data_IF_154269145116
#
_entry.id   IF_154269145116
#
_cell.length_a   1.000
_cell.length_b   1.000
_cell.length_c   1.000
_cell.angle_alpha   90.00
_cell.angle_beta   90.00
_cell.angle_gamma   90.00
#
_symmetry.space_group_name_H-M   'P 1'
#
loop_
_entity.id
_entity.type
_entity.pdbx_description
1 polymer ?
#
# COMPACT_ATOMS: atom_id res chain seq x y z
N UNK A 1 29.01 -19.67 -67.88
CA UNK A 1 28.25 -18.44 -67.07
C UNK A 1 27.20 -18.71 -66.01
N UNK A 2 27.48 -18.95 -65.00
CA UNK A 2 26.67 -19.46 -63.74
C UNK A 2 26.25 -18.24 -62.89
N UNK A 3 25.19 -17.31 -62.92
CA UNK A 3 24.60 -16.72 -62.23
C UNK A 3 24.24 -17.25 -60.75
N UNK A 4 24.54 -17.47 -59.51
CA UNK A 4 23.96 -18.03 -58.10
C UNK A 4 22.97 -17.03 -58.01
N UNK A 5 21.84 -17.99 -57.90
CA UNK A 5 20.72 -17.70 -56.92
C UNK A 5 21.20 -17.72 -55.64
N UNK A 6 20.62 -16.29 -55.15
CA UNK A 6 20.59 -15.47 -54.00
C UNK A 6 19.32 -16.35 -52.73
N UNK A 7 20.14 -17.55 -52.34
CA UNK A 7 19.96 -18.16 -50.58
C UNK A 7 19.35 -17.01 -49.93
N UNK A 8 17.91 -16.52 -50.10
CA UNK A 8 17.05 -15.77 -49.14
C UNK A 8 17.31 -17.04 -47.91
N UNK A 9 18.27 -16.89 -46.65
CA UNK A 9 18.09 -16.44 -45.44
C UNK A 9 16.61 -16.33 -44.88
N UNK A 10 15.47 -17.26 -45.05
CA UNK A 10 14.41 -17.12 -44.05
C UNK A 10 14.66 -17.00 -43.01
N UNK A 11 14.90 -15.92 -41.85
CA UNK A 11 15.03 -15.85 -40.20
C UNK A 11 13.50 -16.40 -40.47
N UNK A 12 13.41 -17.51 -39.65
CA UNK A 12 12.76 -18.05 -39.30
C UNK A 12 12.91 -17.55 -37.62
N UNK A 13 12.49 -17.11 -36.97
CA UNK A 13 12.17 -16.65 -35.53
C UNK A 13 12.08 -17.88 -34.99
N UNK A 14 12.84 -17.77 -33.96
CA UNK A 14 12.30 -18.84 -32.81
C UNK A 14 10.77 -18.53 -32.61
N UNK A 15 9.55 -20.01 -32.93
CA UNK A 15 8.23 -19.56 -32.18
C UNK A 15 8.80 -19.16 -30.99
N UNK A 16 8.32 -18.17 -30.16
CA UNK A 16 8.45 -18.20 -29.06
C UNK A 16 6.78 -18.38 -28.67
N UNK A 17 7.12 -19.62 -27.64
CA UNK A 17 6.00 -20.70 -27.63
C UNK A 17 5.34 -19.69 -26.42
N UNK A 18 3.91 -19.37 -27.02
CA UNK A 18 3.24 -18.86 -26.36
C UNK A 18 2.06 -18.98 -25.75
N UNK A 19 2.03 -20.48 -24.87
CA UNK A 19 1.47 -21.27 -24.12
C UNK A 19 2.34 -21.26 -22.75
N UNK A 20 3.29 -20.95 -22.81
CA UNK A 20 3.80 -21.11 -21.08
C UNK A 20 4.05 -19.39 -20.42
N UNK A 21 3.84 -18.65 -21.44
CA UNK A 21 4.26 -17.04 -20.70
C UNK A 21 3.20 -16.41 -20.57
N UNK A 22 2.29 -16.76 -21.11
CA UNK A 22 0.54 -16.29 -20.73
C UNK A 22 0.77 -16.50 -19.38
N UNK A 23 0.52 -17.57 -18.65
CA UNK A 23 0.28 -17.74 -17.47
C UNK A 23 0.88 -17.14 -16.15
N UNK A 24 2.28 -16.68 -16.71
CA UNK A 24 3.12 -16.02 -15.76
C UNK A 24 2.79 -14.64 -15.91
N UNK A 25 2.51 -14.11 -16.91
CA UNK A 25 2.08 -12.69 -17.46
C UNK A 25 0.13 -12.24 -16.31
N UNK A 26 -0.82 -13.55 -16.76
CA UNK A 26 -1.41 -13.23 -15.92
C UNK A 26 -1.14 -13.14 -14.27
N UNK A 27 -0.60 -13.86 -14.02
CA UNK A 27 -0.17 -14.09 -12.73
C UNK A 27 0.36 -12.70 -11.62
N UNK A 28 1.77 -12.25 -13.21
CA UNK A 28 2.41 -11.22 -12.80
C UNK A 28 1.39 -9.77 -12.23
N UNK A 29 0.66 -9.77 -13.33
CA UNK A 29 -0.60 -8.39 -13.17
C UNK A 29 -1.40 -8.78 -12.57
N UNK A 30 -2.09 -9.78 -11.91
CA UNK A 30 -2.99 -10.43 -10.64
C UNK A 30 -2.02 -9.90 -9.96
N UNK A 31 -1.12 -10.07 -9.27
CA UNK A 31 0.01 -9.85 -8.03
C UNK A 31 0.08 -7.89 -8.00
N UNK A 32 0.24 -7.59 -9.15
CA UNK A 32 0.29 -5.79 -9.37
C UNK A 32 -1.00 -5.67 -9.41
N UNK A 33 -2.00 -6.23 -9.63
CA UNK A 33 -3.43 -5.35 -9.65
C UNK A 33 -3.69 -5.37 -7.66
N UNK A 34 -3.34 -6.78 -7.45
CA UNK A 34 -3.61 -7.04 -5.65
C UNK A 34 -2.84 -6.05 -4.70
N UNK A 35 -1.24 -5.88 -5.25
CA UNK A 35 -1.01 -4.64 -3.97
C UNK A 35 -1.50 -3.53 -4.10
N UNK A 36 -1.70 -3.18 -5.54
CA UNK A 36 -2.28 -1.70 -5.56
C UNK A 36 -3.32 -1.06 -5.03
N UNK A 37 -4.27 -2.36 -5.16
CA UNK A 37 -5.45 -2.15 -4.39
C UNK A 37 -5.28 -2.26 -2.84
N UNK A 38 -4.25 -3.26 -2.33
CA UNK A 38 -3.79 -3.28 -0.70
C UNK A 38 -3.13 -1.53 -0.18
N UNK A 39 -2.28 -1.29 -1.26
CA UNK A 39 -2.17 0.65 -0.57
C UNK A 39 -2.88 1.28 -1.06
N UNK A 40 -3.67 1.11 -1.80
CA UNK A 40 -5.01 2.27 -1.73
C UNK A 40 -6.03 1.75 -0.96
N UNK A 41 -6.18 0.82 -0.33
CA UNK A 41 -6.62 0.49 0.92
C UNK A 41 -5.99 1.07 2.16
N UNK A 42 -4.84 0.73 2.31
CA UNK A 42 -4.33 1.55 3.28
C UNK A 42 -4.22 2.95 3.29
N UNK A 43 -4.61 3.69 2.15
CA UNK A 43 -4.39 5.06 2.21
C UNK A 43 -5.82 5.80 2.85
N UNK A 44 -6.81 4.94 1.98
CA UNK A 44 -8.25 4.95 2.25
C UNK A 44 -8.20 4.88 4.00
N UNK A 45 -7.83 3.55 4.70
CA UNK A 45 -8.23 3.61 6.20
C UNK A 45 -7.14 4.29 6.98
N UNK A 46 -6.16 4.74 6.30
CA UNK A 46 -5.28 6.23 6.93
C UNK A 46 -6.17 7.83 6.73
N UNK A 47 -6.39 7.78 5.80
CA UNK A 47 -7.07 8.56 6.02
C UNK A 47 -8.58 9.23 6.51
N UNK A 48 -9.19 7.97 6.68
CA UNK A 48 -10.24 7.67 7.30
C UNK A 48 -9.91 7.65 8.67
N UNK A 49 -9.54 6.91 9.31
CA UNK A 49 -8.79 7.86 10.96
C UNK A 49 -8.10 9.15 11.10
N UNK A 50 -7.67 9.43 10.43
CA UNK A 50 -7.26 11.02 10.80
C UNK A 50 -8.82 11.71 10.61
N UNK A 51 -9.80 11.54 9.91
CA UNK A 51 -10.75 11.98 9.37
C UNK A 51 -11.54 12.10 10.90
N UNK A 52 -11.93 11.05 11.26
CA UNK A 52 -12.56 10.55 12.53
C UNK A 52 -11.70 10.98 13.67
N UNK A 53 -10.76 10.85 13.80
CA UNK A 53 -9.74 11.81 14.63
C UNK A 53 -10.25 13.07 15.15
N UNK A 54 -9.92 13.71 13.90
CA UNK A 54 -10.09 15.08 13.48
C UNK A 54 -11.50 15.50 14.01
N UNK A 55 -12.31 14.94 13.65
CA UNK A 55 -13.92 15.36 13.71
C UNK A 55 -14.55 14.69 15.18
N UNK A 56 -13.70 13.89 16.25
CA UNK A 56 -13.88 13.23 17.58
C UNK A 56 -13.35 14.05 18.27
N UNK A 57 -11.62 14.87 18.13
CA UNK A 57 -11.18 15.48 19.00
C UNK A 57 -12.30 17.53 18.83
N UNK A 58 -12.27 16.96 17.55
CA UNK A 58 -13.15 18.62 17.20
C UNK A 58 -14.78 18.80 18.35
N UNK A 59 -14.95 17.59 18.28
CA UNK A 59 -16.24 17.52 18.94
C UNK A 59 -16.63 17.21 20.24
N UNK A 60 -15.08 17.10 21.19
CA UNK A 60 -14.94 16.95 22.40
C UNK A 60 -14.74 15.44 22.79
N UNK A 61 -15.09 14.44 22.23
CA UNK A 61 -14.41 12.74 22.73
C UNK A 61 -13.13 12.75 22.95
N UNK A 62 -13.60 11.74 24.08
CA UNK A 62 -12.25 11.34 24.74
C UNK A 62 -10.53 10.89 24.45
N UNK A 63 -10.05 11.39 23.60
CA UNK A 63 -8.89 10.55 22.93
C UNK A 63 -8.20 9.58 23.87
N UNK A 64 -8.38 8.49 24.11
CA UNK A 64 -7.58 7.56 24.89
C UNK A 64 -6.01 7.21 24.66
N UNK A 65 -5.56 8.01 23.22
CA UNK A 65 -4.21 7.74 23.08
C UNK A 65 -3.51 9.08 23.77
N UNK A 66 -2.15 8.55 24.78
CA UNK A 66 -2.04 9.95 25.78
C UNK A 66 -0.91 10.55 24.80
N UNK A 67 -0.30 9.99 23.57
CA UNK A 67 0.34 11.10 22.75
C UNK A 67 -0.39 11.48 21.65
N UNK A 68 -1.95 11.58 21.19
CA UNK A 68 -2.66 11.82 20.30
C UNK A 68 -3.24 13.01 21.10
N UNK A 69 -3.13 13.08 22.27
CA UNK A 69 -4.07 13.54 23.30
C UNK A 69 -3.18 14.74 23.75
N UNK A 70 -1.74 15.00 24.20
CA UNK A 70 -0.89 15.75 24.14
C UNK A 70 -0.56 16.46 23.06
N UNK A 71 -0.35 15.59 21.89
CA UNK A 71 -0.04 17.14 20.70
C UNK A 71 -1.40 17.74 20.18
N UNK A 72 -2.42 17.10 20.38
CA UNK A 72 -4.12 17.76 20.26
C UNK A 72 -4.48 18.92 21.27
N UNK A 73 -3.50 18.72 22.61
CA UNK A 73 -3.50 19.57 23.93
C UNK A 73 -2.77 20.73 23.63
N UNK A 74 -1.78 20.82 23.32
CA UNK A 74 -0.80 21.16 23.43
C UNK A 74 -0.66 22.09 22.06
N UNK A 75 -0.62 21.10 21.01
CA UNK A 75 -0.47 22.01 19.48
C UNK A 75 -1.76 22.06 18.42
N UNK A 76 -3.17 21.71 19.15
CA UNK A 76 -4.28 21.44 18.13
C UNK A 76 -4.27 20.62 16.97
N UNK A 77 -5.16 20.50 16.24
CA UNK A 77 -5.77 19.47 15.59
C UNK A 77 -4.84 19.49 14.44
N UNK A 78 -3.72 20.15 13.78
CA UNK A 78 -2.96 20.49 12.83
C UNK A 78 -2.10 19.64 13.51
N UNK A 79 -1.41 19.44 14.28
CA UNK A 79 0.16 19.24 15.54
C UNK A 79 -0.41 17.16 15.10
N UNK A 80 -1.59 17.16 15.45
CA UNK A 80 -2.18 15.68 15.63
C UNK A 80 -2.18 14.76 14.06
N UNK A 81 -2.85 15.58 13.62
CA UNK A 81 -3.01 15.48 12.25
C UNK A 81 -1.69 15.19 11.23
N UNK A 82 -0.85 15.69 11.09
CA UNK A 82 0.54 15.64 11.11
C UNK A 82 1.20 14.98 11.27
N UNK A 83 1.07 14.29 12.47
CA UNK A 83 1.80 13.35 13.20
C UNK A 83 1.71 11.81 12.78
N UNK A 84 -0.14 11.75 12.32
CA UNK A 84 -0.44 10.57 11.97
C UNK A 84 -0.07 10.58 10.47
N UNK A 85 -0.04 11.77 10.00
CA UNK A 85 0.66 11.70 8.71
C UNK A 85 2.36 10.96 8.02
N UNK A 86 3.05 11.85 8.78
CA UNK A 86 4.11 11.21 9.30
C UNK A 86 4.19 9.72 9.75
N UNK A 87 3.93 8.94 10.50
CA UNK A 87 3.60 7.49 10.79
C UNK A 87 3.08 6.68 9.15
N UNK A 88 2.53 7.09 8.56
CA UNK A 88 2.15 7.19 7.71
C UNK A 88 3.36 7.18 6.48
N UNK A 89 3.14 8.28 6.35
CA UNK A 89 4.99 8.79 6.15
C UNK A 89 6.17 7.46 5.82
N UNK A 90 6.33 7.44 7.29
CA UNK A 90 7.74 6.35 7.84
C UNK A 90 7.07 5.19 7.01
N UNK A 91 5.88 4.14 7.16
CA UNK A 91 5.16 3.17 7.21
C UNK A 91 5.66 2.84 5.88
N UNK A 92 5.16 3.54 4.95
CA UNK A 92 5.17 3.69 3.47
C UNK A 92 6.58 3.53 3.32
N UNK A 93 7.01 4.27 3.52
CA UNK A 93 8.73 4.70 3.53
C UNK A 93 9.73 3.61 3.50
N UNK A 94 9.60 3.07 4.88
CA UNK A 94 10.75 2.15 5.16
C UNK A 94 9.68 0.71 4.45
N UNK A 95 8.60 0.64 4.04
CA UNK A 95 8.21 -0.48 3.18
C UNK A 95 8.82 -0.18 1.85
N UNK A 96 8.87 1.02 1.32
CA UNK A 96 8.88 0.96 -0.60
C UNK A 96 10.87 0.91 -0.31
N UNK A 97 11.72 0.91 1.63
CA UNK A 97 12.98 0.77 1.42
C UNK A 97 13.29 -0.54 1.39
N UNK A 98 12.62 -1.74 2.35
CA UNK A 98 12.70 -2.97 2.25
C UNK A 98 12.28 -3.44 1.15
N UNK A 99 11.44 -3.01 -0.01
CA UNK A 99 10.94 -3.66 -1.28
C UNK A 99 12.51 -3.06 -2.15
N UNK A 100 13.03 -2.39 -2.01
CA UNK A 100 14.15 -1.49 -2.75
C UNK A 100 15.66 -2.77 -2.42
N UNK A 101 15.46 -2.83 -1.24
CA UNK A 101 16.86 -3.55 -0.31
C UNK A 101 16.75 -5.19 -0.83
N UNK A 102 15.08 -6.03 -0.85
CA UNK A 102 15.36 -7.23 -1.22
C UNK A 102 15.00 -7.53 -2.53
N UNK A 103 14.74 -6.59 -3.12
CA UNK A 103 15.02 -6.68 -5.17
C UNK A 103 16.12 -6.58 -5.06
N UNK A 104 17.61 -6.06 -4.85
CA UNK A 104 18.84 -5.88 -4.69
C UNK A 104 19.67 -6.95 -4.15
N UNK A 105 18.95 -8.07 -3.59
CA UNK A 105 19.65 -8.70 -2.70
C UNK A 105 19.03 -10.18 -2.68
N UNK A 106 17.73 -10.15 -2.49
CA UNK A 106 17.02 -11.45 -3.10
C UNK A 106 16.11 -11.57 -4.11
N UNK A 107 15.91 -12.72 -4.34
CA UNK A 107 15.29 -13.03 -5.80
C UNK A 107 14.19 -12.78 -6.04
N UNK A 108 13.44 -11.40 -6.00
CA UNK A 108 12.21 -11.19 -5.65
C UNK A 108 11.37 -10.92 -5.10
N UNK A 109 10.35 -9.61 -5.23
CA UNK A 109 9.70 -9.16 -3.79
C UNK A 109 8.75 -10.77 -3.15
N UNK A 110 9.16 -10.34 -1.58
CA UNK A 110 8.34 -11.57 -0.93
C UNK A 110 7.02 -11.62 -0.82
N UNK A 111 6.20 -12.87 -0.78
CA UNK A 111 4.92 -13.06 -0.75
C UNK A 111 4.11 -11.98 0.32
N UNK A 112 4.83 -11.84 1.54
CA UNK A 112 4.23 -10.76 2.43
C UNK A 112 4.39 -9.82 2.02
N UNK A 113 4.94 -8.90 1.51
CA UNK A 113 4.68 -7.63 0.56
C UNK A 113 3.18 -7.71 0.22
N UNK A 114 2.48 -8.26 0.39
CA UNK A 114 1.38 -8.14 -1.13
C UNK A 114 0.57 -8.07 0.00
N UNK A 115 0.88 -8.74 1.51
CA UNK A 115 -0.83 -8.59 2.24
C UNK A 115 -0.08 -6.92 3.42
N UNK A 116 1.04 -6.95 3.19
CA UNK A 116 1.85 -6.28 4.70
C UNK A 116 1.00 -4.80 4.14
N UNK A 117 0.25 -4.01 3.23
CA UNK A 117 -0.22 -2.76 3.79
C UNK A 117 -1.73 -3.16 4.20
N UNK A 118 -2.10 -4.17 3.48
CA UNK A 118 -3.81 -5.00 4.20
C UNK A 118 -3.69 -5.00 5.40
N UNK A 119 -2.71 -5.40 5.98
CA UNK A 119 -2.62 -5.53 7.35
C UNK A 119 -2.74 -5.10 8.10
N UNK A 120 -1.68 -3.86 7.79
CA UNK A 120 -1.41 -2.08 8.52
C UNK A 120 -2.88 -1.84 8.17
N UNK A 121 -3.41 -1.43 7.39
CA UNK A 121 -4.77 -0.88 6.54
C UNK A 121 -6.15 -1.10 7.66
N UNK A 122 -5.98 -2.31 8.07
CA UNK A 122 -6.11 -3.12 9.05
C UNK A 122 -7.06 -2.53 10.67
N UNK A 123 -5.76 -2.05 10.91
CA UNK A 123 -5.02 -1.54 12.30
C UNK A 123 -5.80 -0.25 12.20
N UNK A 124 -5.74 0.46 11.29
CA UNK A 124 -6.14 2.18 11.12
C UNK A 124 -7.60 1.90 10.50
N UNK A 125 -7.95 1.07 9.96
CA UNK A 125 -9.71 1.02 9.56
C UNK A 125 -10.32 0.84 11.45
N UNK A 126 -9.30 0.01 12.06
CA UNK A 126 -10.23 -0.34 13.79
C UNK A 126 -10.17 0.83 14.05
N UNK A 127 -8.86 1.40 14.66
CA UNK A 127 -9.24 3.03 14.89
C UNK A 127 -9.54 3.71 14.57
N UNK A 128 -10.22 4.04 13.12
CA UNK A 128 -11.03 4.71 12.48
C UNK A 128 -12.42 4.22 13.14
N UNK A 129 -13.27 3.12 12.80
CA UNK A 129 -14.19 2.77 13.31
C UNK A 129 -14.74 2.90 15.21
N UNK A 130 -13.24 2.71 15.76
CA UNK A 130 -13.33 3.27 17.19
C UNK A 130 -13.97 4.17 17.45
N UNK A 131 -12.97 5.11 16.58
CA UNK A 131 -13.39 6.72 16.76
C UNK A 131 -14.83 7.23 16.25
N UNK A 132 -15.84 6.20 15.24
CA UNK A 132 -16.52 6.84 14.71
C UNK A 132 -18.05 5.92 16.04
N UNK A 133 -17.15 4.77 16.71
CA UNK A 133 -18.40 4.43 17.95
C UNK A 133 -18.40 5.38 18.97
N UNK A 134 -16.76 6.11 19.28
CA UNK A 134 -17.15 7.23 20.05
C UNK A 134 -17.67 8.40 19.66
N UNK A 135 -17.99 8.68 18.29
CA UNK A 135 -18.38 9.68 17.86
C UNK A 135 -20.03 9.61 18.01
N UNK A 136 -20.50 8.08 17.78
CA UNK A 136 -22.22 8.22 17.76
C UNK A 136 -22.53 7.90 19.38
N UNK A 137 -21.83 7.48 20.16
CA UNK A 137 -21.77 7.67 21.63
C UNK A 137 -22.49 6.28 21.83
N UNK A 138 -21.90 5.22 20.99
CA UNK A 138 -22.10 4.11 21.62
C UNK A 138 -21.16 3.57 22.54
N UNK A 139 -20.03 3.57 22.43
CA UNK A 139 -18.90 3.88 23.49
C UNK A 139 -18.48 4.64 23.98
N UNK A 140 -18.54 4.90 25.54
CA UNK A 140 -18.17 6.31 26.21
C UNK A 140 -16.77 5.59 27.32
#
# INVERSE_FOLDING_TARGET
MSVRDGSRTRLTWPAIGTDRETPLLETAVARAVIATLAWAFLVLAAFADVFTTVYGLGIGAHETNPVGRMLFFDHGIAAAAAFKLAVIGLVAGASVAIYGLERRYLSGPPVWWLYYPALVATIWMGAAAWNALLLAGVVR
#
